data_IF_914856829669
#
_entry.id   IF_914856829669
#
_cell.length_a   1.000
_cell.length_b   1.000
_cell.length_c   1.000
_cell.angle_alpha   90.00
_cell.angle_beta   90.00
_cell.angle_gamma   90.00
#
_symmetry.space_group_name_H-M   'P 1'
#
loop_
_entity.id
_entity.type
_entity.pdbx_description
1 polymer ?
#
# COMPACT_ATOMS: atom_id res chain seq x y z
N UNK A 1 28.21 33.42 12.25
CA UNK A 1 27.30 32.39 11.90
C UNK A 1 26.30 33.45 10.35
N UNK A 2 26.77 32.28 9.59
CA UNK A 2 26.39 33.38 8.11
C UNK A 2 24.17 33.81 8.09
N UNK A 3 24.04 35.29 7.81
CA UNK A 3 22.88 36.07 7.71
C UNK A 3 21.48 34.76 7.29
N UNK A 4 21.78 33.54 6.59
CA UNK A 4 21.07 32.63 6.27
C UNK A 4 20.64 31.30 6.93
N UNK A 5 21.86 31.03 7.80
CA UNK A 5 21.71 30.33 9.07
C UNK A 5 20.85 30.96 10.75
N UNK A 6 21.00 32.14 10.53
CA UNK A 6 20.20 32.46 11.39
C UNK A 6 18.95 32.79 11.05
N UNK A 7 18.84 33.45 9.94
CA UNK A 7 17.36 33.50 9.39
C UNK A 7 16.09 32.26 9.36
N UNK A 8 16.86 31.00 9.47
CA UNK A 8 16.08 29.57 8.61
C UNK A 8 15.93 29.28 10.64
N UNK A 9 16.93 29.52 11.53
CA UNK A 9 16.55 29.55 12.89
C UNK A 9 15.24 29.70 13.57
N UNK A 10 15.28 31.13 13.01
CA UNK A 10 13.92 32.34 13.54
C UNK A 10 13.03 31.72 13.12
N UNK A 11 13.06 30.94 11.26
CA UNK A 11 11.70 30.23 11.26
C UNK A 11 11.44 28.69 11.89
N UNK A 12 12.25 28.44 11.92
CA UNK A 12 12.25 26.85 13.24
C UNK A 12 11.90 27.33 14.27
N UNK A 13 11.97 28.40 14.63
CA UNK A 13 11.44 28.65 16.23
C UNK A 13 10.23 28.97 16.09
N UNK A 14 9.82 29.50 14.87
CA UNK A 14 8.14 30.15 14.27
C UNK A 14 7.26 29.05 14.68
N UNK A 15 8.31 27.81 13.32
CA UNK A 15 7.40 26.86 13.32
C UNK A 15 6.89 25.93 14.79
N UNK A 16 8.28 25.37 15.33
CA UNK A 16 7.85 25.20 16.99
C UNK A 16 6.74 25.30 17.86
N UNK A 17 6.62 27.09 17.42
CA UNK A 17 5.59 28.12 18.89
C UNK A 17 4.22 27.82 17.91
N UNK A 18 4.51 27.12 16.44
CA UNK A 18 3.04 27.52 15.82
C UNK A 18 1.88 26.43 16.63
N UNK A 19 0.22 27.00 16.98
CA UNK A 19 -0.45 26.78 17.97
C UNK A 19 -0.69 25.37 17.32
N UNK A 20 -1.31 25.28 15.51
CA UNK A 20 -1.60 24.83 14.93
C UNK A 20 -0.58 23.12 14.80
N UNK A 21 0.96 23.71 14.65
CA UNK A 21 1.79 22.81 14.56
C UNK A 21 1.55 21.87 15.93
N UNK A 22 1.77 22.29 17.37
CA UNK A 22 1.82 21.97 18.21
C UNK A 22 0.67 21.14 18.58
N UNK A 23 -0.86 21.42 18.07
CA UNK A 23 -2.08 20.51 18.10
C UNK A 23 -1.68 19.29 17.17
N UNK A 24 -1.17 19.52 16.14
CA UNK A 24 -0.94 18.44 15.13
C UNK A 24 0.21 17.38 15.78
N UNK A 25 1.38 17.85 16.48
CA UNK A 25 2.48 16.95 17.20
C UNK A 25 1.16 16.29 18.08
N UNK A 26 0.70 16.94 19.11
CA UNK A 26 -0.12 16.47 19.91
C UNK A 26 -1.18 15.31 19.45
N UNK A 27 -1.58 15.44 18.42
CA UNK A 27 -2.61 14.48 17.81
C UNK A 27 -1.65 13.45 17.01
N UNK A 28 -0.67 13.17 16.67
CA UNK A 28 0.15 12.24 16.40
C UNK A 28 0.96 10.92 17.37
N UNK A 29 1.02 12.40 18.60
CA UNK A 29 1.11 11.56 19.77
C UNK A 29 0.41 10.52 20.82
N UNK A 30 -1.07 10.96 20.43
CA UNK A 30 -2.26 10.38 21.31
C UNK A 30 -2.06 8.21 21.20
N UNK A 31 -2.33 8.32 22.51
CA UNK A 31 -2.03 6.68 22.32
C UNK A 31 -3.34 5.92 21.87
N UNK A 32 -2.77 4.84 20.72
CA UNK A 32 -3.96 4.00 20.46
C UNK A 32 -3.84 2.76 20.34
N UNK A 33 -4.81 2.47 21.01
CA UNK A 33 -4.76 0.89 21.07
C UNK A 33 -4.80 -0.13 19.70
N UNK A 34 -5.53 0.27 18.77
CA UNK A 34 -5.82 -0.46 17.54
C UNK A 34 -4.03 -0.21 16.79
N UNK A 35 -3.22 0.70 17.00
CA UNK A 35 -2.08 0.87 16.37
C UNK A 35 -0.85 0.42 17.16
N UNK A 36 -1.34 0.24 18.78
CA UNK A 36 -0.48 -0.35 19.92
C UNK A 36 -0.31 -2.14 18.95
N UNK A 37 -1.58 -2.72 18.93
CA UNK A 37 -1.94 -4.06 18.23
C UNK A 37 -1.46 -4.36 16.97
N UNK A 38 -0.82 -3.28 16.00
CA UNK A 38 -1.07 -3.27 14.77
C UNK A 38 -2.02 -3.62 13.76
N UNK A 39 -3.39 -3.02 14.32
CA UNK A 39 -4.50 -3.95 13.77
C UNK A 39 -5.31 -2.89 12.88
N UNK A 40 -4.69 -1.73 12.46
CA UNK A 40 -5.00 -1.25 12.02
C UNK A 40 -5.14 -1.04 10.16
N UNK A 41 -4.27 -2.13 9.52
CA UNK A 41 -4.16 -2.17 8.15
C UNK A 41 -4.93 -3.77 8.03
N UNK A 42 -5.56 -4.34 8.70
CA UNK A 42 -5.84 -5.37 8.52
C UNK A 42 -6.71 -6.20 8.59
N UNK A 43 -7.77 -6.01 7.09
CA UNK A 43 -9.10 -6.39 7.00
C UNK A 43 -10.15 -7.66 8.16
N UNK A 44 -9.57 -8.46 8.47
CA UNK A 44 -10.34 -9.51 9.15
C UNK A 44 -10.06 -8.84 11.11
N UNK A 45 -9.27 -7.61 11.05
CA UNK A 45 -9.10 -7.56 11.88
C UNK A 45 -10.77 -5.99 12.40
N UNK A 46 -10.80 -5.48 11.30
CA UNK A 46 -11.75 -4.19 10.91
C UNK A 46 -13.26 -5.36 10.96
N UNK A 47 -13.58 -6.12 10.22
CA UNK A 47 -14.71 -7.46 10.44
C UNK A 47 -14.63 -7.85 11.95
N UNK A 48 -13.35 -8.08 12.49
CA UNK A 48 -13.69 -8.54 14.03
C UNK A 48 -14.68 -8.03 15.07
N UNK A 49 -14.24 -5.78 14.97
CA UNK A 49 -14.76 -5.06 15.26
C UNK A 49 -15.95 -5.16 14.87
N UNK A 50 -16.02 -4.28 13.21
CA UNK A 50 -17.71 -4.55 13.44
C UNK A 50 -18.60 -5.80 13.32
N UNK A 51 -18.38 -6.78 13.74
CA UNK A 51 -18.73 -7.84 14.45
C UNK A 51 -19.58 -7.86 15.37
N UNK A 52 -18.63 -7.82 16.44
CA UNK A 52 -19.02 -7.25 17.79
C UNK A 52 -19.74 -5.65 18.04
N UNK A 53 -19.50 -4.71 16.84
CA UNK A 53 -20.41 -3.68 16.91
C UNK A 53 -21.75 -3.98 16.41
N UNK A 54 -22.10 -4.80 15.33
CA UNK A 54 -23.07 -5.65 14.67
C UNK A 54 -24.22 -6.59 15.72
N UNK A 55 -23.64 -7.44 16.53
CA UNK A 55 -24.09 -8.22 17.49
C UNK A 55 -24.89 -7.43 18.52
N UNK A 56 -26.45 -7.45 18.45
CA UNK A 56 -27.24 -6.50 19.18
C UNK A 56 -27.07 -7.24 20.65
N UNK A 57 -26.42 -8.01 21.04
CA UNK A 57 -26.58 -9.06 22.52
C UNK A 57 -24.74 -8.85 22.55
N UNK A 58 -24.00 -7.95 21.80
CA UNK A 58 -22.72 -7.95 22.34
C UNK A 58 -22.64 -6.96 23.90
N UNK A 59 -21.44 -7.16 24.76
CA UNK A 59 -20.99 -6.55 25.72
C UNK A 59 -20.51 -5.10 25.66
N UNK A 60 -20.82 -4.43 24.19
CA UNK A 60 -20.41 -2.62 23.98
C UNK A 60 -21.73 -2.35 24.69
N UNK A 61 -23.04 -2.91 24.95
CA UNK A 61 -24.38 -1.67 25.68
C UNK A 61 -24.99 -1.07 24.07
N UNK A 62 -24.34 -0.94 23.16
CA UNK A 62 -24.86 0.04 21.93
C UNK A 62 -26.80 -0.62 21.72
N UNK A 63 -26.97 -2.14 22.19
CA UNK A 63 -28.03 -2.86 21.58
C UNK A 63 -28.20 -3.27 20.18
N UNK A 64 -29.79 -2.64 19.74
CA UNK A 64 -29.55 -3.02 17.91
C UNK A 64 -29.41 -1.16 17.47
N UNK A 65 -28.87 -0.69 18.25
CA UNK A 65 -28.91 0.61 17.58
C UNK A 65 -27.62 0.79 16.46
N UNK A 66 -26.26 0.17 16.82
CA UNK A 66 -25.45 0.36 15.44
C UNK A 66 -26.04 -0.38 14.31
N UNK A 67 -26.51 -1.76 14.57
CA UNK A 67 -27.28 -2.30 13.34
C UNK A 67 -28.28 -1.76 12.94
N UNK A 68 -28.98 -1.00 12.81
CA UNK A 68 -30.11 -0.22 12.61
C UNK A 68 -29.15 1.08 12.01
N UNK A 69 -28.20 1.72 12.12
CA UNK A 69 -28.11 2.96 12.21
C UNK A 69 -26.99 2.52 11.00
N UNK A 70 -26.32 1.28 10.91
CA UNK A 70 -25.44 1.12 9.72
C UNK A 70 -26.80 0.44 8.49
N UNK A 71 -27.59 -0.10 8.79
CA UNK A 71 -28.31 -0.16 8.01
C UNK A 71 -29.52 1.03 7.22
N UNK A 72 -29.56 1.55 7.89
CA UNK A 72 -29.80 3.46 7.48
C UNK A 72 -28.92 3.66 6.31
N UNK A 73 -27.61 3.61 6.06
CA UNK A 73 -26.58 3.87 5.55
C UNK A 73 -26.83 2.96 4.20
N UNK A 74 -27.32 1.70 4.06
CA UNK A 74 -27.78 1.25 3.02
C UNK A 74 -29.31 1.36 2.38
N UNK A 75 -29.96 2.38 2.99
CA UNK A 75 -31.40 3.24 2.59
C UNK A 75 -32.49 1.66 2.82
N UNK A 76 -31.68 1.31 3.73
CA UNK A 76 -33.12 -0.42 4.49
C UNK A 76 -33.27 -0.30 5.78
N UNK A 77 -33.26 0.52 6.63
CA UNK A 77 -33.57 0.96 8.06
C UNK A 77 -35.16 0.09 8.41
N UNK A 78 -35.99 0.47 7.58
CA UNK A 78 -37.19 -0.42 7.46
C UNK A 78 -36.83 -2.16 7.46
N UNK A 79 -36.21 -2.93 6.68
CA UNK A 79 -35.82 -3.96 6.25
C UNK A 79 -35.44 -4.52 7.73
N UNK A 80 -34.34 -4.28 8.51
CA UNK A 80 -34.41 -4.38 10.44
C UNK A 80 -35.33 -4.88 10.98
N UNK A 81 -35.79 -5.78 11.20
CA UNK A 81 -36.84 -5.99 12.10
C UNK A 81 -36.75 -6.10 13.52
N UNK A 82 -37.64 -5.74 13.77
CA UNK A 82 -38.34 -5.19 15.34
C UNK A 82 -37.66 -5.93 16.29
N UNK A 83 -38.37 -7.01 16.58
CA UNK A 83 -37.37 -8.33 17.58
C UNK A 83 -36.24 -8.76 16.78
N UNK A 84 -35.01 -8.55 17.33
CA UNK A 84 -33.65 -8.78 17.04
C UNK A 84 -33.16 -9.77 18.00
N UNK A 85 -33.79 -10.37 18.86
CA UNK A 85 -33.41 -10.95 20.29
C UNK A 85 -32.98 -12.32 19.83
N UNK A 86 -32.42 -12.98 18.69
CA UNK A 86 -31.96 -14.47 17.72
C UNK A 86 -31.13 -13.56 17.10
N UNK A 87 -30.51 -12.57 16.63
CA UNK A 87 -29.68 -12.43 15.92
C UNK A 87 -28.38 -12.82 16.56
N UNK A 88 -27.44 -13.21 15.52
CA UNK A 88 -26.13 -13.99 15.44
C UNK A 88 -25.45 -12.97 13.99
N UNK A 89 -24.34 -12.95 14.84
CA UNK A 89 -22.96 -12.31 14.01
C UNK A 89 -21.93 -13.56 13.50
N UNK A 90 -21.76 -13.94 12.32
CA UNK A 90 -21.24 -15.10 11.81
C UNK A 90 -20.08 -14.48 11.22
N UNK A 91 -18.64 -14.72 11.22
CA UNK A 91 -17.27 -13.91 10.87
C UNK A 91 -17.01 -14.72 9.88
N UNK A 92 -16.58 -14.91 8.68
CA UNK A 92 -15.63 -15.80 7.48
C UNK A 92 -16.90 -17.05 7.51
N UNK A 93 -17.56 -16.66 7.36
CA UNK A 93 -18.83 -18.21 6.95
C UNK A 93 -18.40 -18.43 5.75
N UNK A 94 -18.54 -19.24 5.17
CA UNK A 94 -18.12 -19.60 4.00
C UNK A 94 -17.32 -18.92 2.63
N UNK A 95 -16.34 -18.14 3.19
CA UNK A 95 -15.77 -16.59 2.90
C UNK A 95 -16.37 -15.33 3.07
N UNK A 96 -17.28 -15.52 3.44
CA UNK A 96 -17.99 -14.34 3.68
C UNK A 96 -17.76 -13.31 5.04
N UNK A 97 -16.97 -11.94 5.35
CA UNK A 97 -16.89 -11.48 5.97
C UNK A 97 -17.58 -11.67 7.35
N UNK A 98 -18.85 -10.76 6.55
CA UNK A 98 -19.50 -10.73 7.56
C UNK A 98 -20.67 -11.40 7.33
N UNK A 99 -22.09 -11.55 8.13
CA UNK A 99 -22.70 -12.26 8.55
C UNK A 99 -23.94 -12.21 9.16
N UNK A 100 -25.00 -11.22 9.71
CA UNK A 100 -25.96 -11.08 10.64
C UNK A 100 -27.57 -11.92 10.27
N UNK A 101 -27.37 -12.81 11.02
CA UNK A 101 -29.09 -13.51 10.79
C UNK A 101 -29.54 -13.63 11.95
N UNK A 102 -30.73 -13.23 11.65
CA UNK A 102 -32.33 -13.03 12.65
C UNK A 102 -33.24 -14.27 12.37
N UNK A 103 -33.23 -15.22 12.67
CA UNK A 103 -33.65 -16.44 12.27
C UNK A 103 -35.30 -16.44 12.40
N UNK A 104 -35.90 -15.86 13.36
CA UNK A 104 -37.15 -15.69 13.46
C UNK A 104 -37.99 -14.45 12.81
N UNK A 105 -37.19 -13.53 12.62
CA UNK A 105 -37.65 -12.25 11.47
C UNK A 105 -37.08 -12.65 10.28
N UNK A 106 -36.58 -14.14 9.93
CA UNK A 106 -35.93 -14.01 8.67
C UNK A 106 -35.39 -12.99 7.88
N UNK A 107 -34.24 -12.84 8.78
CA UNK A 107 -33.69 -11.15 7.87
C UNK A 107 -31.92 -11.60 7.97
N UNK A 108 -31.50 -11.66 7.11
CA UNK A 108 -30.26 -11.36 6.52
C UNK A 108 -29.28 -10.19 6.20
N UNK A 109 -28.28 -9.89 6.40
CA UNK A 109 -27.72 -8.63 6.14
C UNK A 109 -25.98 -9.12 5.82
N UNK A 110 -25.49 -9.11 4.60
CA UNK A 110 -24.21 -9.59 4.67
C UNK A 110 -23.25 -8.58 4.00
N UNK A 111 -22.57 -8.61 4.43
CA UNK A 111 -21.12 -7.64 4.30
C UNK A 111 -19.53 -8.43 3.84
N UNK A 112 -19.54 -7.80 2.70
CA UNK A 112 -18.52 -7.71 2.42
C UNK A 112 -17.17 -6.89 2.58
N UNK A 113 -15.76 -6.95 3.17
CA UNK A 113 -15.53 -5.67 3.74
C UNK A 113 -14.16 -5.54 2.87
N UNK A 114 -13.33 -4.02 2.10
CA UNK A 114 -12.51 -4.67 1.20
C UNK A 114 -11.57 -3.19 1.80
N UNK A 115 -10.54 -3.19 2.51
CA UNK A 115 -9.79 -1.70 3.12
C UNK A 115 -9.04 -1.91 2.15
N UNK A 116 -8.23 -2.45 2.18
CA UNK A 116 -6.72 -2.57 1.20
C UNK A 116 -6.53 -3.63 -0.04
N UNK A 117 -7.65 -4.28 -0.21
CA UNK A 117 -7.76 -5.33 -1.64
C UNK A 117 -8.81 -4.83 -2.56
N UNK A 118 -8.54 -5.91 -3.84
CA UNK A 118 -9.52 -5.18 -4.71
C UNK A 118 -10.71 -6.47 -4.96
N UNK A 119 -11.77 -6.39 -5.32
CA UNK A 119 -12.80 -7.18 -5.72
C UNK A 119 -12.14 -8.39 -6.57
N UNK A 120 -12.30 -9.47 -6.19
CA UNK A 120 -12.06 -10.80 -6.76
C UNK A 120 -13.05 -12.13 -7.45
N UNK A 121 -13.05 -11.66 -8.46
CA UNK A 121 -13.91 -12.63 -9.59
C UNK A 121 -15.08 -12.44 -9.12
N UNK A 122 -15.33 -14.01 -9.17
CA UNK A 122 -17.21 -13.51 -9.23
C UNK A 122 -17.84 -13.68 -7.66
N UNK A 123 -16.61 -12.97 -6.75
CA UNK A 123 -17.02 -13.84 -5.32
C UNK A 123 -18.51 -13.03 -4.45
N UNK A 124 -18.76 -11.39 -5.12
CA UNK A 124 -20.32 -10.73 -5.11
C UNK A 124 -21.25 -12.06 -5.30
N UNK A 125 -21.18 -12.42 -6.68
CA UNK A 125 -22.69 -13.21 -6.94
C UNK A 125 -22.39 -14.16 -6.60
N UNK A 126 -20.90 -14.84 -6.19
CA UNK A 126 -21.20 -16.50 -5.73
C UNK A 126 -21.79 -16.25 -3.96
N UNK A 127 -21.60 -15.31 -2.97
CA UNK A 127 -22.45 -15.04 -2.61
C UNK A 127 -23.56 -15.02 -2.31
N UNK A 128 -24.42 -14.44 -3.12
CA UNK A 128 -25.24 -13.92 -3.64
C UNK A 128 -26.70 -15.78 -3.85
N UNK A 129 -25.79 -16.33 -4.86
CA UNK A 129 -26.27 -17.70 -5.05
C UNK A 129 -26.27 -18.65 -3.52
N UNK A 130 -25.11 -18.20 -3.25
CA UNK A 130 -24.86 -19.32 -1.71
C UNK A 130 -26.24 -19.07 -0.51
N UNK A 131 -26.20 -17.85 -0.35
CA UNK A 131 -27.40 -17.34 0.48
C UNK A 131 -29.01 -17.48 0.00
N UNK A 132 -28.73 -17.31 -0.95
CA UNK A 132 -30.09 -17.58 -1.15
C UNK A 132 -30.54 -19.40 -1.13
N UNK A 133 -29.69 -19.95 -1.73
CA UNK A 133 -29.59 -21.20 -1.59
C UNK A 133 -29.88 -21.90 -0.26
N UNK A 134 -29.06 -21.09 1.11
CA UNK A 134 -29.05 -21.34 2.21
C UNK A 134 -30.05 -21.06 3.20
N UNK A 135 -30.94 -19.91 3.11
CA UNK A 135 -31.48 -19.41 3.53
C UNK A 135 -32.61 -18.92 2.83
N UNK A 136 -33.60 -19.82 2.10
CA UNK A 136 -34.91 -19.56 1.47
C UNK A 136 -35.90 -18.88 2.29
N UNK A 137 -36.40 -17.68 1.82
CA UNK A 137 -37.60 -16.91 1.98
C UNK A 137 -36.74 -15.63 3.14
N UNK A 138 -35.87 -15.45 3.13
CA UNK A 138 -35.56 -14.69 3.89
C UNK A 138 -35.40 -13.31 2.97
N UNK A 139 -35.56 -11.65 3.75
CA UNK A 139 -35.31 -10.90 3.61
C UNK A 139 -33.59 -10.86 3.67
N UNK A 140 -32.94 -10.33 2.60
CA UNK A 140 -31.78 -10.29 2.68
C UNK A 140 -31.34 -8.99 2.14
N UNK A 141 -30.21 -8.39 2.56
CA UNK A 141 -29.69 -7.04 2.49
C UNK A 141 -27.84 -6.93 2.07
N UNK A 142 -27.26 -6.39 1.20
CA UNK A 142 -25.81 -6.55 0.70
C UNK A 142 -25.44 -5.59 1.25
N UNK A 143 -23.98 -5.50 1.59
CA UNK A 143 -23.03 -4.32 1.85
C UNK A 143 -21.82 -4.43 1.34
N UNK A 144 -21.78 -3.44 0.46
CA UNK A 144 -19.66 -3.56 -0.27
C UNK A 144 -19.51 -2.66 0.57
N UNK A 145 -18.51 -2.81 1.80
CA UNK A 145 -17.77 -1.32 2.61
C UNK A 145 -16.20 -1.36 2.08
N UNK A 146 -15.96 -0.50 1.77
CA UNK A 146 -14.99 0.14 1.20
C UNK A 146 -14.29 1.38 2.01
N UNK A 147 -12.98 1.82 1.94
CA UNK A 147 -12.77 3.05 2.06
C UNK A 147 -13.42 4.15 1.95
N UNK A 148 -13.76 4.82 0.32
CA UNK A 148 -14.37 5.56 0.11
C UNK A 148 -16.35 5.32 -0.36
N UNK A 149 -16.65 3.93 0.02
CA UNK A 149 -17.55 3.66 -0.80
C UNK A 149 -18.33 3.70 -2.00
N UNK A 150 -16.54 2.84 -2.72
CA UNK A 150 -17.18 2.81 -4.13
C UNK A 150 -17.87 1.67 -4.18
N UNK A 151 -19.24 1.39 -5.74
CA UNK A 151 -19.71 0.49 -5.61
C UNK A 151 -18.65 -0.85 -6.15
N UNK A 152 -19.39 -2.39 -6.77
CA UNK A 152 -18.72 -3.18 -7.01
C UNK A 152 -18.10 -3.03 -8.65
N UNK A 153 -17.28 -3.44 -9.15
CA UNK A 153 -16.68 -3.00 -10.46
C UNK A 153 -17.64 -3.70 -11.69
N UNK A 154 -18.59 -4.52 -11.14
CA UNK A 154 -19.22 -5.34 -12.10
C UNK A 154 -20.79 -4.79 -11.66
N UNK A 155 -21.36 -4.25 -13.41
CA UNK A 155 -22.60 -4.19 -13.34
C UNK A 155 -23.99 -5.14 -12.50
N UNK A 156 -23.60 -6.29 -12.77
CA UNK A 156 -24.95 -7.27 -12.73
C UNK A 156 -24.83 -7.38 -10.62
N UNK A 157 -23.60 -6.81 -9.77
CA UNK A 157 -23.76 -6.57 -8.60
C UNK A 157 -24.07 -5.31 -8.08
N UNK A 158 -23.86 -4.08 -8.31
CA UNK A 158 -24.57 -3.17 -8.38
C UNK A 158 -25.44 -3.06 -8.17
N UNK A 159 -26.41 -3.76 -8.34
CA UNK A 159 -27.90 -3.45 -8.35
C UNK A 159 -28.38 -4.18 -7.12
N UNK A 160 -27.59 -4.78 -6.60
CA UNK A 160 -28.07 -5.63 -5.51
C UNK A 160 -26.91 -5.17 -4.12
N UNK A 161 -25.62 -5.29 -4.33
CA UNK A 161 -24.83 -5.02 -3.26
C UNK A 161 -24.65 -3.23 -3.22
N UNK A 162 -25.42 -2.90 -1.77
CA UNK A 162 -25.39 -1.56 -1.41
C UNK A 162 -23.78 -0.87 -1.11
N UNK A 163 -23.16 0.05 -1.70
CA UNK A 163 -21.87 0.66 -1.16
C UNK A 163 -21.60 1.44 -0.25
N UNK A 164 -21.22 0.96 0.55
CA UNK A 164 -21.10 1.94 2.09
C UNK A 164 -19.30 1.88 2.49
N UNK A 165 -19.24 3.08 2.75
CA UNK A 165 -17.99 3.77 2.70
C UNK A 165 -17.71 3.48 4.69
N UNK A 166 -16.28 3.72 5.07
CA UNK A 166 -15.99 3.88 6.16
C UNK A 166 -16.32 4.65 7.44
N UNK A 167 -16.67 6.29 6.32
CA UNK A 167 -16.97 7.42 6.84
C UNK A 167 -18.46 7.14 7.20
N UNK A 168 -19.37 6.25 6.58
CA UNK A 168 -20.21 5.82 7.06
C UNK A 168 -21.00 5.04 8.26
N UNK A 169 -19.67 4.06 8.60
CA UNK A 169 -19.65 3.39 9.75
C UNK A 169 -19.29 4.32 10.82
N UNK A 170 -18.34 4.91 10.54
CA UNK A 170 -18.14 6.45 11.76
C UNK A 170 -19.07 6.84 12.36
N UNK A 171 -19.71 7.53 10.74
CA UNK A 171 -21.35 8.43 11.56
C UNK A 171 -22.00 6.92 12.23
N UNK A 172 -22.25 5.55 11.58
CA UNK A 172 -22.91 4.56 12.17
C UNK A 172 -22.63 4.69 13.73
N UNK A 173 -21.48 4.75 14.15
CA UNK A 173 -20.92 4.36 15.36
C UNK A 173 -21.69 5.64 16.54
N UNK A 174 -21.16 6.78 15.56
CA UNK A 174 -22.03 8.24 16.71
C UNK A 174 -22.76 8.41 16.82
N UNK A 175 -24.24 7.97 15.32
CA UNK A 175 -25.32 7.77 16.12
C UNK A 175 -25.86 7.21 16.62
N UNK A 176 -25.28 5.67 17.06
CA UNK A 176 -25.68 4.30 17.89
C UNK A 176 -25.35 4.80 19.41
N UNK A 177 -24.66 5.94 19.06
CA UNK A 177 -24.05 6.43 21.19
C UNK A 177 -24.52 7.33 21.61
N UNK A 178 -25.20 7.83 20.14
CA UNK A 178 -25.29 9.66 21.14
C UNK A 178 -26.27 9.68 22.08
N UNK A 179 -27.82 8.97 22.16
CA UNK A 179 -28.27 9.19 23.69
C UNK A 179 -27.86 8.24 24.64
N UNK A 180 -27.12 7.19 24.46
CA UNK A 180 -26.50 6.82 25.66
C UNK A 180 -25.76 6.50 26.51
N UNK A 181 -25.58 6.34 27.66
CA UNK A 181 -24.79 6.08 28.97
C UNK A 181 -23.73 4.83 28.60
N UNK A 182 -22.68 5.10 28.08
CA UNK A 182 -22.19 3.40 27.88
C UNK A 182 -20.38 3.53 28.69
N UNK A 183 -20.12 2.59 29.47
CA UNK A 183 -19.16 2.38 30.19
C UNK A 183 -17.89 3.28 29.47
N UNK A 184 -17.03 3.62 30.53
CA UNK A 184 -15.97 4.55 30.34
C UNK A 184 -14.76 3.45 28.93
N UNK A 185 -14.74 2.26 29.63
CA UNK A 185 -14.38 1.60 28.65
C UNK A 185 -14.73 1.28 26.74
N UNK A 186 -16.01 1.32 27.20
CA UNK A 186 -16.52 1.26 25.65
C UNK A 186 -16.14 2.09 24.56
N UNK A 187 -16.62 3.29 25.65
CA UNK A 187 -16.58 4.75 24.88
C UNK A 187 -14.78 4.94 24.18
N UNK A 188 -13.81 4.59 25.11
CA UNK A 188 -12.69 5.06 24.76
C UNK A 188 -12.42 3.39 23.45
N UNK A 189 -12.70 2.68 23.56
CA UNK A 189 -12.21 1.34 22.53
C UNK A 189 -12.98 2.06 21.35
N UNK A 190 -14.28 2.58 21.22
CA UNK A 190 -15.12 3.15 20.18
C UNK A 190 -14.06 4.74 19.69
N UNK A 191 -13.89 5.21 20.47
CA UNK A 191 -12.62 6.82 19.98
C UNK A 191 -11.48 6.01 19.65
N UNK A 192 -10.89 5.29 20.00
CA UNK A 192 -9.82 4.78 19.46
C UNK A 192 -9.65 3.71 18.32
N UNK A 193 -11.15 3.39 17.66
CA UNK A 193 -11.45 2.70 17.22
C UNK A 193 -11.78 3.79 15.70
N UNK A 194 -12.30 4.55 15.95
CA UNK A 194 -12.54 6.24 15.10
C UNK A 194 -11.56 6.99 14.80
N UNK A 195 -10.75 7.24 15.88
CA UNK A 195 -9.24 7.56 15.32
C UNK A 195 -8.48 6.75 14.39
N UNK A 196 -8.25 5.46 14.40
CA UNK A 196 -7.46 4.91 13.87
C UNK A 196 -8.08 4.56 12.54
N UNK A 197 -9.54 4.70 12.54
CA UNK A 197 -10.02 4.75 10.82
C UNK A 197 -9.94 5.93 10.22
N UNK A 198 -9.88 7.07 11.19
CA UNK A 198 -9.77 8.35 10.00
C UNK A 198 -8.58 8.72 10.00
N UNK A 199 -7.53 8.20 10.84
CA UNK A 199 -5.85 7.89 10.36
C UNK A 199 -5.74 7.84 9.13
N UNK A 200 -5.99 5.91 9.45
CA UNK A 200 -5.19 5.13 8.19
C UNK A 200 -6.47 4.84 7.09
N UNK A 201 -7.50 4.77 7.09
CA UNK A 201 -8.80 4.58 6.21
C UNK A 201 -9.18 5.45 5.58
N UNK A 202 -9.62 6.66 6.24
CA UNK A 202 -10.68 7.38 5.38
C UNK A 202 -10.02 8.80 5.64
N UNK A 203 -8.98 9.20 6.08
CA UNK A 203 -8.25 10.25 6.11
C UNK A 203 -8.82 11.00 7.30
N UNK A 204 -8.02 11.82 7.86
CA UNK A 204 -8.37 12.98 8.90
C UNK A 204 -8.84 14.40 8.15
N UNK A 205 -9.95 15.10 7.97
CA UNK A 205 -9.87 16.11 7.37
C UNK A 205 -9.14 17.11 8.36
N UNK A 206 -9.59 17.28 9.60
CA UNK A 206 -8.54 18.03 10.54
C UNK A 206 -7.32 18.05 9.98
N UNK A 207 -6.74 16.97 10.77
CA UNK A 207 -4.84 16.88 10.11
C UNK A 207 -4.79 17.29 8.52
N UNK A 208 -5.62 17.35 8.16
CA UNK A 208 -5.32 17.39 6.63
C UNK A 208 -5.30 18.87 6.47
N UNK A 209 -6.61 19.58 7.26
CA UNK A 209 -6.44 21.38 6.95
C UNK A 209 -5.44 22.20 8.02
N UNK A 210 -5.11 21.26 8.90
CA UNK A 210 -3.56 21.77 9.97
C UNK A 210 -2.62 21.75 9.22
N UNK A 211 -2.10 20.51 8.03
CA UNK A 211 -1.12 20.42 7.80
C UNK A 211 -1.12 21.52 6.97
N UNK A 212 -2.55 21.87 5.92
CA UNK A 212 -2.30 22.79 4.70
C UNK A 212 -1.89 24.29 5.04
N UNK A 213 -2.15 24.57 6.62
CA UNK A 213 -2.34 25.95 7.28
C UNK A 213 -1.19 25.74 7.90
N UNK A 214 -0.39 25.03 8.60
CA UNK A 214 0.87 24.60 8.70
C UNK A 214 1.66 25.37 7.71
N UNK A 215 1.83 24.43 6.56
CA UNK A 215 2.60 24.43 5.35
C UNK A 215 2.55 26.06 4.77
N UNK A 216 1.37 26.33 4.58
CA UNK A 216 1.03 27.50 3.75
C UNK A 216 1.55 28.45 4.40
N UNK A 217 1.69 28.74 5.91
CA UNK A 217 1.97 29.49 6.93
C UNK A 217 4.22 29.51 7.18
N UNK A 218 4.23 28.53 7.00
CA UNK A 218 6.23 28.03 7.43
C UNK A 218 6.37 27.36 6.17
N UNK A 219 5.87 27.77 4.68
CA UNK A 219 6.44 27.10 3.32
C UNK A 219 7.58 26.99 2.80
N UNK A 220 8.80 28.36 3.49
CA UNK A 220 10.00 28.10 3.04
C UNK A 220 11.13 27.52 3.88
N UNK A 221 10.24 27.49 4.81
CA UNK A 221 11.09 26.12 6.00
C UNK A 221 10.64 24.98 5.63
N UNK A 222 9.56 24.61 5.79
CA UNK A 222 9.39 23.18 4.97
C UNK A 222 9.49 23.06 3.70
N UNK A 223 10.05 23.62 3.10
CA UNK A 223 10.38 23.22 1.43
C UNK A 223 11.91 23.06 1.64
N UNK A 224 12.55 23.62 2.59
CA UNK A 224 14.02 23.37 3.26
C UNK A 224 14.05 22.24 3.86
N UNK A 225 12.92 21.84 4.33
CA UNK A 225 13.23 20.74 5.13
C UNK A 225 12.76 19.54 4.41
N UNK A 226 11.76 19.50 3.26
CA UNK A 226 11.62 18.24 2.41
C UNK A 226 12.48 18.30 1.00
N UNK A 227 12.88 19.49 1.03
CA UNK A 227 14.27 19.36 -0.02
C UNK A 227 15.89 18.27 0.48
N UNK A 228 15.98 18.52 2.13
CA UNK A 228 17.46 18.36 2.52
C UNK A 228 16.47 16.40 3.16
N UNK A 229 14.99 16.52 3.25
CA UNK A 229 14.76 15.36 3.45
C UNK A 229 15.03 14.38 2.66
N UNK A 230 14.64 14.98 1.42
CA UNK A 230 15.05 14.38 -0.24
C UNK A 230 16.25 13.69 0.22
N UNK A 231 17.21 14.34 0.56
CA UNK A 231 18.94 14.22 0.75
C UNK A 231 18.67 12.91 1.39
N UNK A 232 17.83 12.49 2.29
CA UNK A 232 18.21 11.03 3.15
C UNK A 232 17.85 9.94 2.18
N UNK A 233 17.14 10.27 1.05
CA UNK A 233 16.58 9.69 -0.55
C UNK A 233 17.70 9.58 -1.13
N UNK A 234 18.79 10.61 -1.27
CA UNK A 234 19.82 10.67 -1.88
C UNK A 234 20.60 9.73 -1.06
N UNK A 235 20.71 9.94 0.06
CA UNK A 235 21.59 9.58 0.85
C UNK A 235 21.92 7.83 0.05
N UNK A 236 20.65 7.31 0.18
CA UNK A 236 20.62 5.95 0.18
C UNK A 236 20.79 5.56 -1.74
N UNK A 237 20.41 6.90 -2.68
CA UNK A 237 20.57 6.91 -3.86
C UNK A 237 22.31 6.80 -4.25
N UNK A 238 22.87 7.52 -3.35
CA UNK A 238 24.28 8.02 -3.07
C UNK A 238 25.24 6.86 -2.66
N UNK A 239 24.57 5.89 -1.71
CA UNK A 239 25.35 4.34 -1.63
C UNK A 239 25.04 3.20 -2.86
N UNK A 240 24.34 3.49 -3.33
CA UNK A 240 24.49 2.55 -4.23
C UNK A 240 25.11 3.26 -5.70
N UNK A 241 25.03 4.51 -6.11
CA UNK A 241 26.23 4.84 -6.91
C UNK A 241 27.29 4.79 -6.39
N UNK A 242 28.35 4.86 -5.26
CA UNK A 242 28.92 4.51 -4.54
C UNK A 242 29.63 3.67 -5.22
N UNK A 243 28.57 2.44 -4.32
CA UNK A 243 28.56 1.05 -4.66
C UNK A 243 29.04 0.39 -6.04
N UNK A 244 28.20 0.86 -7.28
CA UNK A 244 28.13 0.64 -8.25
C UNK A 244 29.48 1.64 -9.10
N UNK A 245 30.37 2.57 -8.28
CA UNK A 245 31.27 3.17 -8.95
C UNK A 245 32.41 2.18 -8.69
N UNK A 246 32.65 1.70 -6.97
CA UNK A 246 33.69 1.08 -6.37
C UNK A 246 33.86 -0.18 -7.19
N UNK A 247 32.71 -1.09 -7.94
CA UNK A 247 33.07 -1.79 -8.31
C UNK A 247 33.28 -2.19 -10.09
N UNK A 248 32.89 -0.43 -10.56
CA UNK A 248 33.43 -0.40 -11.75
C UNK A 248 34.65 -0.12 -11.61
N UNK A 249 35.61 0.54 -10.95
CA UNK A 249 36.97 0.54 -10.30
C UNK A 249 37.94 -0.68 -10.18
N UNK A 250 37.10 -1.53 -10.03
CA UNK A 250 37.80 -2.98 -10.11
C UNK A 250 37.23 -4.19 -11.08
N UNK A 251 36.90 -3.24 -11.86
CA UNK A 251 36.43 -3.87 -13.27
C UNK A 251 35.56 -5.09 -13.44
N UNK A 252 34.55 -4.77 -12.18
CA UNK A 252 33.34 -6.26 -11.52
C UNK A 252 32.45 -5.76 -12.86
N UNK A 253 32.10 -4.15 -12.71
CA UNK A 253 31.06 -4.07 -13.40
C UNK A 253 31.04 -2.84 -14.38
N UNK A 254 30.18 -2.55 -15.67
CA UNK A 254 30.72 -0.88 -16.29
C UNK A 254 29.49 -0.38 -16.01
N UNK A 255 29.59 0.88 -15.65
CA UNK A 255 28.52 2.00 -15.04
C UNK A 255 29.26 3.41 -15.34
N UNK A 256 28.20 3.72 -15.82
CA UNK A 256 28.24 5.22 -15.96
C UNK A 256 27.25 6.06 -15.37
N UNK A 257 27.19 7.17 -14.27
CA UNK A 257 26.08 8.01 -13.92
C UNK A 257 25.43 8.54 -14.94
N UNK A 258 25.97 9.10 -16.09
CA UNK A 258 24.69 9.72 -17.17
C UNK A 258 23.89 8.61 -17.24
N UNK A 259 23.81 7.53 -17.45
CA UNK A 259 22.57 6.16 -17.48
C UNK A 259 21.73 6.28 -16.47
N UNK A 260 22.26 6.59 -15.69
CA UNK A 260 21.09 6.49 -14.32
C UNK A 260 20.20 7.85 -13.77
N UNK A 261 19.28 7.94 -12.85
CA UNK A 261 18.21 8.76 -12.66
C UNK A 261 18.19 8.76 -10.86
N UNK A 262 17.33 9.81 -10.24
CA UNK A 262 16.80 9.26 -8.76
C UNK A 262 16.17 8.29 -8.83
N UNK A 263 15.39 7.32 -10.13
CA UNK A 263 14.77 5.96 -9.60
C UNK A 263 15.58 4.74 -10.29
N UNK A 264 16.45 5.13 -11.16
CA UNK A 264 17.17 4.03 -11.52
C UNK A 264 18.69 4.38 -11.38
N UNK A 265 19.50 3.34 -10.73
CA UNK A 265 21.14 3.37 -10.94
C UNK A 265 21.51 2.00 -12.15
N UNK A 266 21.97 2.31 -12.96
CA UNK A 266 22.06 1.27 -14.16
C UNK A 266 23.38 0.99 -14.29
N UNK A 267 23.59 -0.07 -14.96
CA UNK A 267 24.94 -0.71 -14.61
C UNK A 267 24.93 -2.05 -16.06
N UNK A 268 26.05 -2.24 -16.58
CA UNK A 268 25.77 -3.71 -17.19
C UNK A 268 27.25 -4.51 -16.98
N UNK A 269 27.21 -5.49 -17.14
CA UNK A 269 28.55 -6.32 -17.50
C UNK A 269 28.88 -6.61 -18.97
N UNK A 270 30.57 -6.99 -18.84
CA UNK A 270 31.12 -7.67 -19.61
C UNK A 270 30.53 -9.21 -20.63
N UNK A 271 29.76 -9.61 -19.95
CA UNK A 271 28.81 -10.63 -19.98
C UNK A 271 27.62 -10.43 -20.58
N UNK A 272 27.14 -9.58 -20.42
CA UNK A 272 25.86 -8.92 -21.02
C UNK A 272 26.06 -8.64 -22.34
N UNK A 273 27.15 -7.60 -22.09
CA UNK A 273 27.40 -7.04 -23.76
C UNK A 273 28.09 -7.93 -24.58
N UNK A 274 28.30 -8.91 -24.08
CA UNK A 274 28.96 -10.41 -25.24
C UNK A 274 27.87 -11.01 -25.43
N UNK A 275 26.47 -10.79 -25.10
CA UNK A 275 25.55 -11.77 -25.28
C UNK A 275 24.24 -10.80 -25.87
N UNK A 276 24.41 -9.71 -25.80
CA UNK A 276 23.83 -8.45 -25.93
C UNK A 276 24.35 -7.19 -26.21
N UNK A 277 24.91 -7.34 -27.84
CA UNK A 277 26.34 -6.50 -28.13
C UNK A 277 25.44 -5.10 -27.87
N UNK A 278 25.93 -3.78 -27.75
CA UNK A 278 25.82 -2.43 -27.97
C UNK A 278 25.60 -2.37 -29.38
N UNK A 279 24.47 -1.52 -29.84
CA UNK A 279 24.59 -0.62 -30.89
C UNK A 279 25.25 0.60 -31.50
N UNK A 280 25.04 0.36 -32.93
CA UNK A 280 26.19 1.45 -33.10
C UNK A 280 25.71 3.27 -33.08
N UNK A 281 24.64 3.28 -32.77
CA UNK A 281 23.56 4.49 -32.00
C UNK A 281 23.38 4.08 -30.99
N UNK A 282 23.33 5.10 -30.08
CA UNK A 282 22.36 5.23 -28.72
C UNK A 282 20.99 4.70 -28.44
N UNK A 283 20.84 3.80 -27.93
CA UNK A 283 19.17 3.42 -27.35
C UNK A 283 18.17 4.33 -27.62
N UNK A 284 17.45 5.28 -28.09
CA UNK A 284 16.48 6.31 -27.51
C UNK A 284 15.78 5.58 -26.13
N UNK A 285 15.85 7.08 -24.99
CA UNK A 285 15.46 7.04 -23.69
C UNK A 285 16.72 6.63 -22.62
N UNK A 286 17.19 5.66 -22.85
CA UNK A 286 18.79 5.80 -21.98
C UNK A 286 19.87 6.53 -22.35
N UNK A 287 19.82 7.04 -23.89
CA UNK A 287 21.39 7.88 -23.91
C UNK A 287 22.58 7.14 -24.41
N UNK A 288 22.22 5.38 -24.30
CA UNK A 288 23.56 4.38 -24.28
C UNK A 288 23.56 3.75 -25.41
N UNK A 289 24.93 3.25 -25.97
CA UNK A 289 24.54 2.18 -27.02
C UNK A 289 23.91 0.75 -26.74
N UNK A 290 24.37 0.69 -25.06
CA UNK A 290 24.12 -0.55 -24.14
C UNK A 290 22.25 -0.96 -24.82
N UNK A 291 22.06 -2.15 -25.28
CA UNK A 291 20.41 -2.21 -24.85
C UNK A 291 19.94 -3.20 -24.01
N UNK A 292 20.85 -3.28 -23.04
CA UNK A 292 20.41 -3.95 -22.21
C UNK A 292 21.16 -3.59 -20.19
N UNK A 293 20.72 -3.19 -19.18
CA UNK A 293 20.99 -2.99 -17.88
C UNK A 293 20.29 -3.38 -17.21
N UNK A 294 21.06 -3.97 -15.82
CA UNK A 294 20.97 -4.10 -14.74
C UNK A 294 20.33 -2.73 -13.88
N UNK A 295 19.06 -2.84 -13.91
CA UNK A 295 18.66 -1.66 -12.79
C UNK A 295 18.11 -2.12 -11.43
N UNK A 296 19.54 -1.12 -10.82
CA UNK A 296 18.71 -0.67 -9.23
C UNK A 296 17.20 0.19 -9.04
N UNK A 297 15.98 -0.13 -8.99
CA UNK A 297 14.77 0.40 -8.97
C UNK A 297 14.90 0.82 -7.51
N UNK A 298 15.27 2.08 -7.19
CA UNK A 298 14.92 2.98 -5.95
C UNK A 298 13.70 3.27 -5.33
N UNK A 299 13.32 2.65 -4.26
CA UNK A 299 11.74 3.37 -3.65
C UNK A 299 12.11 3.96 -2.49
N UNK A 300 10.96 4.56 -1.58
CA UNK A 300 10.95 4.77 -0.35
C UNK A 300 11.75 4.18 0.48
N UNK A 301 11.44 2.85 0.54
CA UNK A 301 11.59 1.69 1.81
C UNK A 301 12.18 0.64 1.10
N UNK A 302 12.24 0.83 -0.23
CA UNK A 302 13.05 -0.99 -0.31
C UNK A 302 13.87 -0.42 -1.81
N UNK A 303 14.98 -1.46 -2.33
CA UNK A 303 15.54 -1.63 -3.81
C UNK A 303 15.24 -2.82 -4.29
N UNK A 304 15.03 -3.06 -5.62
CA UNK A 304 15.36 -4.32 -6.48
C UNK A 304 16.04 -4.14 -7.26
N UNK A 305 16.85 -5.17 -7.62
CA UNK A 305 17.45 -5.46 -9.28
C UNK A 305 16.51 -6.18 -10.21
N UNK A 306 16.88 -5.91 -11.59
CA UNK A 306 15.84 -5.93 -12.50
C UNK A 306 17.07 -5.99 -13.65
N UNK A 307 17.12 -7.15 -14.81
CA UNK A 307 17.56 -6.82 -16.01
C UNK A 307 16.58 -6.35 -16.79
N UNK A 308 17.11 -5.52 -17.51
CA UNK A 308 15.83 -4.81 -18.56
C UNK A 308 16.60 -4.46 -19.66
N UNK A 309 15.81 -5.10 -21.13
CA UNK A 309 16.34 -4.56 -22.03
C UNK A 309 15.03 -3.82 -23.36
N UNK A 310 15.82 -2.96 -24.13
CA UNK A 310 15.29 -1.97 -25.02
C UNK A 310 15.14 -2.93 -26.05
N UNK A 311 14.28 -2.73 -27.04
CA UNK A 311 13.62 -3.76 -28.05
C UNK A 311 14.13 -2.73 -29.68
N UNK A 312 14.29 -1.22 -29.06
CA UNK A 312 14.66 -0.40 -30.23
C UNK A 312 15.73 -0.93 -31.05
N UNK A 313 15.63 -1.24 -32.25
CA UNK A 313 16.92 -1.39 -32.99
C UNK A 313 17.40 -2.57 -33.06
N UNK A 314 16.58 -3.70 -32.05
CA UNK A 314 16.81 -5.38 -31.86
C UNK A 314 17.16 -6.19 -32.79
N UNK A 315 18.34 -6.53 -33.58
CA UNK A 315 18.36 -8.11 -34.31
C UNK A 315 17.74 -9.11 -34.08
N UNK A 316 17.36 -9.68 -34.66
CA UNK A 316 16.57 -11.24 -34.79
C UNK A 316 17.48 -12.19 -33.46
N UNK A 317 18.75 -12.16 -33.93
CA UNK A 317 19.45 -13.10 -33.03
C UNK A 317 19.47 -12.38 -31.67
N UNK A 318 19.86 -11.06 -31.44
CA UNK A 318 19.65 -10.72 -30.23
C UNK A 318 18.10 -10.75 -29.43
N UNK A 319 16.71 -10.88 -30.70
CA UNK A 319 15.61 -11.41 -29.80
C UNK A 319 16.04 -12.70 -28.92
N UNK A 320 16.22 -13.44 -29.99
CA UNK A 320 16.23 -14.69 -29.38
C UNK A 320 16.91 -14.79 -28.15
N UNK A 321 18.75 -14.20 -28.51
CA UNK A 321 19.41 -14.42 -26.91
C UNK A 321 18.31 -13.58 -25.55
N UNK A 322 17.50 -12.32 -25.73
CA UNK A 322 16.78 -11.91 -24.77
C UNK A 322 15.82 -12.98 -24.35
N UNK A 323 15.01 -13.93 -25.53
CA UNK A 323 13.95 -15.08 -25.21
C UNK A 323 14.38 -15.75 -24.22
N UNK A 324 15.82 -16.63 -24.84
CA UNK A 324 16.70 -17.36 -23.99
C UNK A 324 16.92 -17.18 -22.29
N UNK A 325 17.31 -15.56 -22.01
CA UNK A 325 16.96 -15.25 -21.10
C UNK A 325 16.35 -14.73 -20.25
N UNK A 326 14.95 -14.75 -20.88
CA UNK A 326 13.81 -14.50 -20.19
C UNK A 326 13.25 -16.10 -19.77
N UNK A 327 14.00 -16.76 -20.34
CA UNK A 327 13.19 -18.61 -19.46
C UNK A 327 13.62 -18.37 -18.05
N UNK A 328 14.40 -17.64 -17.36
CA UNK A 328 14.61 -17.70 -16.31
C UNK A 328 13.85 -16.77 -15.76
N UNK A 329 13.00 -16.12 -16.11
CA UNK A 329 12.04 -15.48 -15.14
C UNK A 329 10.64 -16.22 -14.40
N UNK A 330 10.53 -16.07 -13.46
CA UNK A 330 9.50 -17.19 -12.55
C UNK A 330 7.84 -17.24 -13.10
N UNK A 331 7.71 -15.52 -14.62
CA UNK A 331 6.56 -15.08 -15.19
C UNK A 331 7.16 -14.79 -16.34
N UNK A 332 7.17 -15.14 -17.09
CA UNK A 332 7.37 -15.11 -18.53
C UNK A 332 6.40 -14.00 -19.29
N UNK A 333 6.97 -12.59 -19.76
CA UNK A 333 6.11 -11.78 -20.01
C UNK A 333 5.43 -12.43 -21.50
N UNK A 334 4.26 -12.33 -21.77
CA UNK A 334 3.52 -12.98 -22.96
C UNK A 334 3.51 -11.52 -24.30
N UNK A 335 4.02 -10.45 -23.70
CA UNK A 335 3.62 -9.57 -25.01
C UNK A 335 4.48 -9.96 -25.93
N UNK A 336 4.30 -9.73 -27.32
CA UNK A 336 4.96 -9.51 -28.45
C UNK A 336 5.67 -8.43 -28.53
N UNK A 337 5.10 -7.83 -28.65
CA UNK A 337 5.38 -6.02 -28.91
C UNK A 337 5.76 -4.96 -27.82
N UNK A 338 6.73 -4.94 -27.26
CA UNK A 338 7.33 -4.44 -26.07
C UNK A 338 8.46 -3.10 -26.78
N UNK A 339 8.73 -2.08 -26.05
CA UNK A 339 9.74 -1.08 -26.02
C UNK A 339 10.50 -1.47 -24.73
N UNK A 340 10.51 -2.16 -23.95
CA UNK A 340 11.02 -2.35 -22.54
C UNK A 340 10.68 -3.34 -21.97
N UNK A 341 11.73 -4.25 -22.00
CA UNK A 341 11.53 -6.11 -21.21
C UNK A 341 12.48 -6.34 -20.46
N UNK A 342 11.68 -6.66 -19.17
CA UNK A 342 12.30 -7.07 -17.87
C UNK A 342 12.58 -8.24 -18.10
N UNK A 343 13.69 -8.95 -18.51
CA UNK A 343 13.76 -10.29 -18.72
C UNK A 343 14.69 -11.43 -17.76
N UNK A 344 14.83 -10.60 -16.62
CA UNK A 344 15.02 -11.11 -15.37
C UNK A 344 15.10 -9.81 -14.06
N UNK A 345 14.60 -10.47 -12.55
CA UNK A 345 14.08 -9.88 -11.49
C UNK A 345 14.96 -10.57 -10.53
N UNK A 346 15.26 -9.94 -9.37
CA UNK A 346 15.17 -10.25 -7.71
C UNK A 346 14.33 -9.64 -6.76
N UNK A 347 13.90 -10.58 -5.27
CA UNK A 347 13.12 -9.90 -4.54
C UNK A 347 13.67 -8.37 -4.12
N UNK A 348 12.23 -7.63 -3.38
CA UNK A 348 13.15 -6.56 -2.70
C UNK A 348 13.57 -6.72 -1.55
N UNK A 349 14.54 -5.92 -1.56
CA UNK A 349 15.36 -5.79 -0.01
C UNK A 349 14.62 -4.85 0.13
N UNK A 350 13.89 -4.96 1.43
CA UNK A 350 13.45 -3.78 2.73
C UNK A 350 13.68 -3.16 3.63
N UNK A 351 14.29 -2.05 3.87
CA UNK A 351 15.51 -1.54 4.50
C UNK A 351 14.39 -0.68 5.57
N UNK A 352 15.13 -0.85 6.75
CA UNK A 352 14.44 0.18 7.87
C UNK A 352 14.55 1.40 7.57
N UNK A 353 13.82 2.49 7.85
CA UNK A 353 14.19 4.05 7.67
C UNK A 353 14.44 4.41 9.12
N UNK A 354 14.82 3.55 10.13
CA UNK A 354 14.66 4.05 12.00
C UNK A 354 16.40 3.98 11.88
N UNK A 355 16.86 3.04 11.00
CA UNK A 355 18.35 2.92 10.92
C UNK A 355 19.12 4.07 11.05
N UNK A 356 20.55 4.11 12.38
CA UNK A 356 21.32 5.33 12.04
C UNK A 356 22.13 5.28 10.13
N UNK A 357 22.40 6.18 10.04
CA UNK A 357 23.11 6.15 8.73
C UNK A 357 24.19 5.16 8.94
N UNK A 358 24.94 5.03 9.42
CA UNK A 358 26.41 4.25 9.21
C UNK A 358 25.55 2.57 9.51
N UNK A 359 24.05 2.46 10.23
CA UNK A 359 23.96 0.93 10.08
C UNK A 359 23.28 0.80 8.58
N UNK A 360 22.33 1.81 8.37
CA UNK A 360 21.48 1.81 7.27
C UNK A 360 22.50 1.54 6.01
N UNK A 361 23.45 2.40 5.53
CA UNK A 361 24.08 2.45 4.99
C UNK A 361 25.46 0.49 4.54
N UNK A 362 25.57 0.45 5.65
CA UNK A 362 25.96 -1.13 5.81
C UNK A 362 24.81 -1.99 5.16
N UNK A 363 23.50 -2.10 5.78
CA UNK A 363 22.61 -3.04 5.27
C UNK A 363 22.40 -3.03 3.70
N UNK A 364 22.43 -1.61 3.30
CA UNK A 364 22.28 -1.57 1.88
C UNK A 364 23.57 -2.16 0.98
N UNK A 365 24.92 -1.75 1.89
CA UNK A 365 25.56 -2.53 0.92
C UNK A 365 25.87 -3.82 0.79
N UNK A 366 25.43 -4.57 2.12
CA UNK A 366 25.21 -5.86 2.13
C UNK A 366 24.03 -6.56 1.33
N UNK A 367 23.45 -6.17 1.30
CA UNK A 367 22.27 -6.56 0.54
C UNK A 367 22.58 -6.26 -1.14
N UNK A 368 23.25 -5.51 -1.45
CA UNK A 368 23.53 -5.24 -2.57
C UNK A 368 25.10 -6.48 -3.32
N UNK A 369 25.99 -6.38 -2.19
CA UNK A 369 26.59 -7.54 -2.05
C UNK A 369 26.23 -9.00 -2.86
N UNK A 370 24.75 -9.11 -1.81
CA UNK A 370 24.66 -10.45 -2.00
C UNK A 370 23.39 -10.97 -3.42
N UNK A 371 23.11 -9.61 -3.56
CA UNK A 371 22.57 -9.73 -5.30
C UNK A 371 23.84 -9.84 -6.22
N UNK A 372 24.78 -8.94 -5.88
CA UNK A 372 26.03 -8.91 -7.29
C UNK A 372 26.06 -10.37 -6.97
N UNK A 373 26.88 -11.22 -5.91
CA UNK A 373 26.74 -13.01 -6.50
C UNK A 373 26.09 -13.36 -6.47
N UNK A 374 24.21 -13.11 -6.32
CA UNK A 374 23.48 -13.77 -7.50
C UNK A 374 23.65 -13.58 -9.02
N UNK A 375 24.07 -12.18 -9.13
CA UNK A 375 24.05 -11.67 -10.30
C UNK A 375 25.08 -12.25 -11.09
N UNK A 376 26.24 -12.64 -10.31
CA UNK A 376 27.06 -13.65 -11.30
C UNK A 376 26.75 -14.77 -10.86
N UNK A 377 26.46 -15.55 -10.49
CA UNK A 377 25.91 -17.03 -10.75
C UNK A 377 24.47 -17.27 -11.74
N UNK A 378 23.93 -16.13 -11.44
CA UNK A 378 22.76 -16.18 -13.04
C UNK A 378 24.18 -16.18 -14.06
N UNK A 379 24.67 -14.95 -14.59
CA UNK A 379 25.40 -14.89 -15.76
C UNK A 379 26.40 -15.95 -16.32
N UNK A 380 27.30 -16.57 -14.74
CA UNK A 380 28.08 -17.75 -15.11
C UNK A 380 26.74 -19.63 -15.80
N UNK A 381 25.86 -19.17 -15.02
CA UNK A 381 24.36 -20.04 -15.97
C UNK A 381 24.49 -20.02 -17.17
N UNK A 382 23.96 -18.81 -17.80
CA UNK A 382 24.04 -18.15 -19.12
C UNK A 382 25.30 -18.56 -20.21
N UNK A 383 26.37 -18.37 -19.67
CA UNK A 383 27.67 -18.80 -20.58
C UNK A 383 27.22 -19.83 -20.15
N UNK A 384 26.99 -21.34 -19.63
CA UNK A 384 27.09 -22.45 -19.56
C UNK A 384 25.91 -23.16 -20.78
N UNK A 385 25.00 -22.44 -20.84
CA UNK A 385 23.79 -22.56 -21.39
C UNK A 385 23.68 -22.13 -23.31
N UNK A 386 24.43 -21.17 -23.01
CA UNK A 386 24.47 -20.45 -24.44
C UNK A 386 25.64 -20.56 -25.24
N UNK A 387 26.79 -21.70 -24.53
CA UNK A 387 27.99 -22.48 -25.46
C UNK A 387 26.94 -24.02 -25.94
#
# INVERSE_FOLDING_TARGET
>A
MNGCEKKLREEICRLETDANFIELVEKCHTLNLFEILGTTTTEIRHSNFLAWLLDPNGNHGLQDRFLRAFAAKLGQEDAVPKDISDCVVRREWQHIDLLVICETEKYLLCIENKVFSYEHGNQLQRYRDLLANEYHGYSMSFAFLTPDGISPEKENDQGDWQPVSYTDVLDAIRSARETLVLSPEVNLLLDHYTEAVMKHITGDKNIENLCREIYTKHKDVLDIIFENCKASRIAACGIIDDWCQRKCENNELIYDPQFSNNTYTRFTTQTIRKLLPPLAEPVSGWKSNDIAFYEIVKRENYFKITLTVCSDNVTAKQREACAEISKYLNRPDKKQNWRWKRIWNRNRHTISPDLQEDEYRLEVEKSLDTEWSAIQKFEASLINNLQ
#
